data_IF_530344786632
#
_entry.id   IF_530344786632
#
_cell.length_a   1.000
_cell.length_b   1.000
_cell.length_c   1.000
_cell.angle_alpha   90.00
_cell.angle_beta   90.00
_cell.angle_gamma   90.00
#
_symmetry.space_group_name_H-M   'P 1'
#
loop_
_entity.id
_entity.type
_entity.pdbx_description
1 polymer ?
#
# COMPACT_ATOMS: atom_id res chain seq x y z
N UNK A 1 16.96 -1.48 8.09
CA UNK A 1 15.83 -0.82 7.25
C UNK A 1 15.49 0.62 7.11
N UNK A 2 15.45 1.25 5.90
CA UNK A 2 15.15 2.74 6.30
C UNK A 2 13.57 3.27 6.62
N UNK A 3 13.40 3.94 7.79
CA UNK A 3 11.81 3.94 8.80
C UNK A 3 11.35 5.10 7.56
N UNK A 4 12.29 6.16 6.92
CA UNK A 4 11.27 7.08 5.92
C UNK A 4 11.70 6.86 4.80
N UNK A 5 12.06 5.38 3.89
CA UNK A 5 12.14 5.54 2.81
C UNK A 5 11.03 5.77 2.10
N UNK A 6 11.03 6.84 0.94
CA UNK A 6 9.59 6.46 -0.06
C UNK A 6 9.38 5.37 -1.10
N UNK A 7 8.80 4.38 -0.63
CA UNK A 7 8.22 3.16 -1.39
C UNK A 7 7.64 3.70 -2.57
N UNK A 8 7.02 4.83 -2.81
CA UNK A 8 6.04 4.99 -4.46
C UNK A 8 6.96 5.92 -5.15
N UNK A 9 6.87 5.08 -6.00
CA UNK A 9 7.99 5.86 -7.50
C UNK A 9 6.62 6.55 -8.35
N UNK A 10 6.75 7.45 -9.08
CA UNK A 10 6.06 8.03 -10.14
C UNK A 10 6.54 7.47 -11.44
N UNK A 11 5.63 7.12 -12.26
CA UNK A 11 6.01 6.20 -13.44
C UNK A 11 5.49 7.45 -14.62
N UNK A 12 4.24 8.54 -14.17
CA UNK A 12 3.99 9.28 -15.28
C UNK A 12 3.47 10.28 -13.96
N UNK A 13 2.59 11.60 -15.11
CA UNK A 13 2.51 12.12 -14.28
C UNK A 13 1.06 11.74 -13.39
N UNK A 14 0.55 10.91 -13.49
CA UNK A 14 -0.81 10.26 -13.11
C UNK A 14 -0.81 8.76 -12.37
N UNK A 15 0.32 8.35 -12.55
CA UNK A 15 0.98 6.55 -12.58
C UNK A 15 2.00 6.62 -11.34
N UNK A 16 1.75 5.61 -10.34
CA UNK A 16 2.29 5.61 -9.72
C UNK A 16 2.86 4.08 -9.48
N UNK A 17 3.81 3.49 -8.58
CA UNK A 17 4.35 2.37 -8.46
C UNK A 17 4.75 2.28 -7.02
N UNK A 18 3.89 1.48 -6.03
CA UNK A 18 4.63 0.81 -5.34
C UNK A 18 5.39 -0.20 -5.36
N UNK A 19 6.42 0.08 -4.40
CA UNK A 19 7.57 -1.12 -4.07
C UNK A 19 7.90 -1.80 -3.14
N UNK A 20 7.75 -3.27 -3.31
CA UNK A 20 7.88 -4.45 -2.35
C UNK A 20 8.65 -5.49 -3.08
N UNK A 21 9.63 -5.79 -1.99
CA UNK A 21 10.77 -6.70 -1.90
C UNK A 21 12.27 -6.24 -2.02
N UNK A 22 12.96 -6.60 -2.86
CA UNK A 22 14.49 -6.00 -3.56
C UNK A 22 14.23 -4.59 -3.19
N UNK A 23 14.88 -3.85 -2.49
CA UNK A 23 14.60 -2.15 -2.71
C UNK A 23 15.21 -2.31 -4.37
N UNK A 24 16.80 -2.75 -4.79
CA UNK A 24 17.46 -2.37 -5.50
C UNK A 24 16.62 -2.88 -6.98
N UNK A 25 16.23 -4.31 -6.93
CA UNK A 25 15.52 -4.83 -8.14
C UNK A 25 14.08 -4.00 -8.50
N UNK A 26 13.27 -3.40 -7.53
CA UNK A 26 12.43 -2.58 -7.38
C UNK A 26 12.02 -1.45 -8.71
N UNK A 27 13.62 -0.62 -7.62
CA UNK A 27 13.98 0.74 -7.79
C UNK A 27 14.20 0.73 -9.92
N UNK A 28 15.34 -0.53 -9.97
CA UNK A 28 15.69 -0.83 -11.58
C UNK A 28 14.27 -0.90 -12.65
N UNK A 29 12.96 -1.48 -11.93
CA UNK A 29 12.33 -1.98 -12.66
C UNK A 29 11.11 -0.17 -12.68
N UNK A 30 11.19 0.67 -11.96
CA UNK A 30 10.60 1.65 -11.82
C UNK A 30 11.13 2.68 -12.93
N UNK A 31 12.69 2.52 -12.77
CA UNK A 31 13.44 3.70 -13.08
C UNK A 31 13.20 3.19 -14.74
N UNK A 32 13.19 2.16 -15.34
CA UNK A 32 12.92 1.50 -16.82
C UNK A 32 11.60 1.96 -16.85
N UNK A 33 10.22 1.58 -16.76
CA UNK A 33 9.23 1.33 -17.13
C UNK A 33 9.43 3.09 -17.21
N UNK A 34 9.57 3.90 -16.09
CA UNK A 34 9.65 5.59 -16.31
C UNK A 34 10.16 5.38 -17.46
N UNK A 35 11.09 5.58 -18.26
CA UNK A 35 12.42 5.67 -19.30
C UNK A 35 11.57 5.56 -20.41
N UNK A 36 10.83 4.30 -20.47
CA UNK A 36 10.07 3.81 -21.84
C UNK A 36 8.45 4.84 -21.70
N UNK A 37 8.24 4.79 -20.68
CA UNK A 37 6.96 5.63 -20.92
C UNK A 37 7.23 7.35 -20.79
N UNK A 38 8.10 7.92 -20.79
CA UNK A 38 8.79 9.46 -21.07
C UNK A 38 8.74 9.14 -22.71
N UNK A 39 9.75 8.28 -23.29
CA UNK A 39 10.09 7.80 -24.75
C UNK A 39 8.61 7.79 -25.54
N UNK A 40 7.72 6.76 -25.00
CA UNK A 40 6.30 6.66 -25.79
C UNK A 40 5.78 8.02 -25.64
N UNK A 41 5.67 8.48 -24.37
CA UNK A 41 4.73 10.35 -24.55
C UNK A 41 5.64 11.16 -25.30
N UNK A 42 6.83 11.27 -25.47
CA UNK A 42 7.46 11.94 -26.04
C UNK A 42 7.39 11.81 -27.76
N UNK A 43 7.23 10.20 -28.07
CA UNK A 43 7.00 9.89 -29.64
C UNK A 43 5.70 10.12 -30.26
N UNK A 44 4.51 9.73 -29.25
CA UNK A 44 3.22 9.54 -29.10
C UNK A 44 2.51 10.96 -29.45
N UNK A 45 3.22 12.47 -28.36
CA UNK A 45 2.26 13.54 -27.67
C UNK A 45 1.15 13.21 -27.11
N UNK A 46 0.93 12.02 -26.34
CA UNK A 46 -0.38 11.36 -25.79
C UNK A 46 0.17 11.23 -24.40
N UNK A 47 -0.53 11.04 -23.44
CA UNK A 47 -0.28 10.47 -22.06
C UNK A 47 -0.51 8.80 -22.20
N UNK A 48 0.52 8.22 -21.05
CA UNK A 48 -0.14 7.30 -21.58
C UNK A 48 -1.02 6.19 -20.23
N UNK A 49 -1.77 5.40 -21.08
CA UNK A 49 -2.77 4.62 -19.98
C UNK A 49 -2.24 3.91 -18.85
N UNK A 50 -2.72 4.17 -17.77
CA UNK A 50 -2.47 3.08 -16.49
C UNK A 50 -2.62 1.97 -17.32
N UNK A 51 -2.88 1.02 -18.38
CA UNK A 51 -2.67 0.11 -18.51
C UNK A 51 -1.46 -0.55 -19.43
N UNK A 52 -0.97 0.66 -19.86
CA UNK A 52 0.19 0.37 -20.69
C UNK A 52 1.17 0.15 -19.81
N UNK A 53 1.59 1.10 -18.47
CA UNK A 53 2.23 1.27 -17.43
C UNK A 53 2.05 -0.08 -16.98
N UNK A 54 1.11 -0.42 -16.57
CA UNK A 54 1.14 -1.95 -15.42
C UNK A 54 1.53 -3.21 -16.90
N UNK A 55 1.33 -3.18 -18.12
CA UNK A 55 1.94 -4.27 -19.34
C UNK A 55 3.78 -3.60 -19.10
N UNK A 56 4.44 -2.75 -18.95
CA UNK A 56 5.78 -2.28 -19.55
C UNK A 56 6.42 -3.20 -17.88
N UNK A 57 5.48 -2.49 -16.60
CA UNK A 57 5.79 -3.64 -15.13
C UNK A 57 5.78 -5.35 -15.57
N UNK A 58 4.99 -6.09 -15.81
CA UNK A 58 5.06 -7.07 -16.10
C UNK A 58 5.94 -7.55 -17.58
N UNK A 59 5.83 -7.12 -18.25
CA UNK A 59 6.65 -7.46 -19.32
C UNK A 59 8.42 -7.82 -18.97
N UNK A 60 8.71 -6.69 -17.70
CA UNK A 60 10.33 -6.43 -17.42
C UNK A 60 10.31 -7.33 -16.69
N UNK A 61 9.14 -7.49 -15.36
CA UNK A 61 8.97 -8.48 -14.20
C UNK A 61 9.28 -9.94 -14.76
N UNK A 62 8.33 -10.25 -15.90
CA UNK A 62 8.10 -11.65 -16.34
C UNK A 62 9.83 -12.15 -16.91
N UNK A 63 10.46 -11.47 -17.40
CA UNK A 63 11.34 -11.53 -18.61
C UNK A 63 12.64 -11.53 -17.46
N UNK A 64 12.62 -11.28 -16.15
CA UNK A 64 12.83 -11.57 -15.46
C UNK A 64 13.54 -12.32 -14.35
N UNK A 65 12.26 -12.86 -14.15
CA UNK A 65 11.32 -13.57 -12.47
C UNK A 65 12.28 -13.88 -11.74
N UNK A 66 13.52 -14.87 -12.71
CA UNK A 66 14.32 -15.78 -11.71
C UNK A 66 15.65 -14.79 -11.68
N UNK A 67 15.36 -13.46 -11.60
CA UNK A 67 16.76 -12.48 -11.02
C UNK A 67 16.15 -11.24 -10.60
N UNK A 68 15.17 -10.96 -10.37
CA UNK A 68 14.33 -10.14 -9.80
C UNK A 68 13.49 -10.26 -8.64
N UNK A 69 13.43 -9.87 -7.41
CA UNK A 69 12.72 -9.93 -6.63
C UNK A 69 11.87 -9.25 -6.36
N UNK A 70 10.58 -8.66 -6.88
CA UNK A 70 9.84 -7.82 -6.71
C UNK A 70 8.18 -8.33 -6.73
N UNK A 71 7.37 -7.55 -5.42
CA UNK A 71 6.29 -7.44 -5.84
C UNK A 71 5.97 -6.22 -5.88
N UNK A 72 4.49 -5.32 -6.64
CA UNK A 72 4.54 -4.36 -7.11
C UNK A 72 2.92 -4.00 -7.27
N UNK A 73 2.73 -2.80 -6.81
CA UNK A 73 1.45 -2.34 -6.88
C UNK A 73 1.22 -1.10 -8.40
N UNK A 74 0.72 -1.00 -9.24
CA UNK A 74 0.22 0.15 -10.19
C UNK A 74 -1.03 0.28 -9.91
N UNK A 75 -0.83 2.09 -9.53
CA UNK A 75 -2.02 2.84 -9.11
C UNK A 75 -1.90 3.62 -10.02
N UNK A 76 -3.12 3.99 -11.03
CA UNK A 76 -3.04 5.68 -11.72
C UNK A 76 -4.42 5.18 -12.21
N UNK A 77 -4.21 7.06 -12.93
CA UNK A 77 -5.97 7.51 -13.26
C UNK A 77 -5.72 7.99 -15.22
N UNK A 78 -6.39 7.61 -15.16
CA UNK A 78 -6.15 8.28 -17.04
C UNK A 78 -7.83 8.20 -17.85
N UNK A 79 -7.88 9.03 -18.72
CA UNK A 79 -8.97 9.67 -19.62
C UNK A 79 -9.78 8.44 -20.42
N UNK A 80 -9.40 7.17 -20.03
CA UNK A 80 -10.02 6.21 -20.69
C UNK A 80 -10.71 5.46 -19.74
N UNK A 81 -10.22 5.01 -18.72
CA UNK A 81 -10.61 3.56 -17.76
C UNK A 81 -10.50 4.55 -16.56
N UNK A 82 -10.87 5.67 -16.23
CA UNK A 82 -10.20 6.19 -14.91
C UNK A 82 -9.36 6.15 -13.78
N UNK A 83 -9.85 5.81 -13.02
CA UNK A 83 -8.87 4.94 -11.30
C UNK A 83 -8.53 3.64 -11.63
N UNK A 84 -7.39 3.16 -11.94
CA UNK A 84 -7.15 2.10 -12.06
C UNK A 84 -6.40 1.53 -11.16
N UNK A 85 -6.27 0.25 -10.49
CA UNK A 85 -5.11 -0.77 -9.47
C UNK A 85 -4.92 -1.82 -10.20
N UNK A 86 -3.46 -2.20 -10.34
CA UNK A 86 -2.91 -3.17 -10.65
C UNK A 86 -2.33 -3.98 -9.89
N UNK A 87 -2.45 -5.36 -9.47
CA UNK A 87 -1.13 -6.19 -8.73
C UNK A 87 -0.30 -7.32 -9.69
N UNK A 88 1.11 -6.78 -9.37
CA UNK A 88 1.56 -7.59 -10.38
C UNK A 88 2.76 -8.10 -8.96
N UNK A 89 2.90 -9.26 -8.64
CA UNK A 89 3.34 -10.49 -7.76
C UNK A 89 4.91 -10.54 -8.48
N UNK A 90 5.26 -11.87 -7.31
CA UNK A 90 6.93 -11.64 -7.67
C UNK A 90 6.53 -13.01 -9.24
N UNK A 91 5.75 -13.71 -9.26
CA UNK A 91 5.89 -14.45 -10.19
C UNK A 91 5.49 -13.49 -12.10
N UNK A 92 5.54 -12.61 -11.88
CA UNK A 92 5.33 -11.40 -13.24
C UNK A 92 3.63 -11.63 -14.11
N UNK A 93 3.14 -12.37 -12.93
CA UNK A 93 1.66 -11.94 -13.53
C UNK A 93 0.85 -10.41 -13.22
N UNK A 94 0.10 -10.09 -13.94
CA UNK A 94 -0.51 -8.80 -13.69
C UNK A 94 -2.38 -9.04 -13.62
N UNK A 95 -2.48 -7.95 -12.75
CA UNK A 95 -4.18 -8.50 -12.08
C UNK A 95 -4.62 -7.14 -12.08
N UNK A 96 -6.17 -6.98 -12.62
CA UNK A 96 -6.40 -5.94 -12.04
C UNK A 96 -7.64 -6.22 -11.38
N UNK A 97 -7.56 -5.40 -9.97
CA UNK A 97 -8.17 -5.42 -8.89
C UNK A 97 -9.18 -3.72 -8.42
N UNK A 98 -10.35 -4.37 -7.29
CA UNK A 98 -11.08 -3.32 -7.43
C UNK A 98 -9.70 -2.55 -6.49
N UNK A 99 -9.01 -3.64 -5.56
CA UNK A 99 -7.72 -2.89 -4.16
C UNK A 99 -6.55 -4.09 -4.36
N UNK A 100 -5.83 -3.66 -3.62
CA UNK A 100 -4.63 -4.58 -3.89
C UNK A 100 -3.49 -4.16 -2.19
N UNK A 101 -3.29 -5.14 -1.87
CA UNK A 101 -2.68 -4.76 -0.64
C UNK A 101 -1.40 -6.11 -1.01
N UNK A 102 0.03 -5.29 -0.87
CA UNK A 102 1.62 -6.20 -1.17
C UNK A 102 2.52 -6.17 0.10
N UNK A 103 3.60 -7.03 0.17
CA UNK A 103 4.49 -6.69 0.86
C UNK A 103 4.42 -7.80 2.48
N UNK A 104 5.47 -7.61 3.26
CA UNK A 104 5.32 -8.45 4.44
C UNK A 104 3.83 -8.28 5.30
N UNK A 105 3.48 -6.89 5.31
CA UNK A 105 2.69 -6.17 5.99
C UNK A 105 1.36 -6.70 5.79
N UNK A 106 1.00 -7.00 4.64
CA UNK A 106 -0.15 -7.45 3.56
C UNK A 106 -0.69 -8.59 4.78
N UNK A 107 -0.24 -9.76 4.77
CA UNK A 107 -0.53 -11.06 5.55
C UNK A 107 -1.57 -10.61 7.29
N UNK A 108 -1.38 -9.32 7.85
CA UNK A 108 -2.05 -9.00 8.36
C UNK A 108 -3.56 -8.69 8.36
N UNK A 109 -3.81 -7.82 7.30
CA UNK A 109 -4.82 -6.85 7.36
C UNK A 109 -5.88 -7.18 6.13
N UNK A 110 -5.54 -8.37 5.39
CA UNK A 110 -6.54 -9.03 4.14
C UNK A 110 -7.87 -9.14 5.00
N UNK A 111 -8.57 -9.62 5.84
CA UNK A 111 -9.59 -9.67 6.43
C UNK A 111 -10.03 -8.66 6.88
N UNK A 112 -9.60 -7.28 7.19
CA UNK A 112 -9.88 -5.44 7.83
C UNK A 112 -10.02 -5.45 6.36
N UNK A 113 -9.13 -5.26 5.39
CA UNK A 113 -9.42 -5.04 4.21
C UNK A 113 -10.90 -4.92 2.86
N UNK A 114 -11.35 -6.84 3.25
CA UNK A 114 -12.13 -7.39 2.84
C UNK A 114 -13.46 -6.56 3.49
N UNK A 115 -13.57 -6.65 4.87
CA UNK A 115 -14.71 -6.09 5.77
C UNK A 115 -15.00 -4.38 5.06
N UNK A 116 -14.17 -3.70 5.13
CA UNK A 116 -14.46 -2.21 5.73
C UNK A 116 -14.14 -1.79 4.07
N UNK A 117 -13.95 -1.90 2.74
CA UNK A 117 -13.66 -1.82 1.59
C UNK A 117 -15.37 -1.46 1.14
N UNK A 118 -15.38 -0.39 0.59
CA UNK A 118 -16.55 -0.47 -0.01
C UNK A 118 -15.78 0.57 -1.50
N UNK A 119 -17.25 0.41 -2.41
CA UNK A 119 -16.89 0.89 -3.91
C UNK A 119 -17.45 2.11 -4.10
N UNK A 120 -18.41 3.14 -3.17
CA UNK A 120 -18.79 4.49 -3.41
C UNK A 120 -18.35 5.01 -2.47
N UNK A 121 -16.62 4.56 -1.53
CA UNK A 121 -15.86 5.64 -0.82
C UNK A 121 -15.58 7.05 -1.94
N UNK A 122 -16.02 8.45 -0.69
CA UNK A 122 -15.29 9.58 -0.93
C UNK A 122 -13.89 9.99 -1.16
N UNK A 123 -13.01 10.62 -1.43
CA UNK A 123 -11.62 10.53 -1.42
C UNK A 123 -10.93 10.43 0.52
N UNK A 124 -12.13 10.79 1.25
CA UNK A 124 -11.68 11.10 2.64
C UNK A 124 -11.71 10.23 3.03
N UNK A 125 -13.10 8.99 3.03
CA UNK A 125 -12.97 7.88 3.18
C UNK A 125 -11.68 6.79 3.09
N UNK A 126 -11.60 6.64 1.44
CA UNK A 126 -10.58 6.26 0.80
C UNK A 126 -9.06 6.28 1.49
N UNK A 127 -9.00 7.46 1.62
CA UNK A 127 -7.53 7.94 2.69
C UNK A 127 -7.54 7.44 3.94
N UNK A 128 -8.49 7.90 4.69
CA UNK A 128 -9.25 7.29 5.59
C UNK A 128 -8.54 5.35 6.05
N UNK A 129 -9.38 4.80 5.26
CA UNK A 129 -9.19 3.28 5.04
C UNK A 129 -8.12 3.08 4.80
N UNK A 130 -7.02 3.69 3.79
CA UNK A 130 -5.66 3.29 3.22
C UNK A 130 -4.81 3.54 4.68
N UNK A 131 -5.19 4.72 5.49
CA UNK A 131 -3.66 4.90 6.54
C UNK A 131 -4.25 4.03 7.59
N UNK A 132 -5.41 3.70 8.10
CA UNK A 132 -5.74 2.44 9.01
C UNK A 132 -5.60 1.35 8.44
N UNK A 133 -5.36 1.00 7.65
CA UNK A 133 -4.90 -0.55 7.27
C UNK A 133 -3.64 -0.39 7.22
N UNK A 134 -2.46 0.21 6.61
CA UNK A 134 -1.33 0.78 6.69
C UNK A 134 -0.95 0.68 8.42
N UNK A 135 -1.69 1.17 9.24
CA UNK A 135 -1.28 1.64 10.76
C UNK A 135 -1.58 0.01 11.02
N UNK A 136 -2.42 -0.76 10.78
CA UNK A 136 -3.09 -1.94 11.63
C UNK A 136 -1.52 -2.60 10.92
N UNK A 137 -1.01 -2.75 9.82
CA UNK A 137 -0.33 -3.81 9.37
C UNK A 137 1.50 -3.10 10.05
N UNK A 138 1.57 -2.20 10.03
CA UNK A 138 2.63 -1.47 11.23
C UNK A 138 2.80 -1.75 12.73
N UNK A 139 1.22 -1.98 13.15
CA UNK A 139 1.77 -2.82 14.56
C UNK A 139 1.82 -4.06 14.33
N UNK A 140 1.69 -4.49 13.25
CA UNK A 140 2.04 -6.69 13.84
C UNK A 140 3.22 -6.56 12.69
N UNK A 141 3.76 -6.03 12.26
CA UNK A 141 4.73 -6.57 11.00
C UNK A 141 5.84 -5.62 11.58
N UNK A 142 6.98 -6.40 12.18
CA UNK A 142 8.42 -5.68 12.29
C UNK A 142 9.17 -4.75 11.24
N UNK A 143 8.75 -5.56 9.54
CA UNK A 143 9.49 -4.76 8.65
C UNK A 143 8.95 -3.75 8.06
N UNK A 144 7.42 -2.99 8.77
CA UNK A 144 7.09 -2.02 8.63
C UNK A 144 7.07 -1.11 9.46
N UNK A 145 6.74 0.15 9.59
CA UNK A 145 7.16 1.09 10.07
C UNK A 145 7.62 2.80 9.80
N UNK A 146 7.63 3.68 10.55
CA UNK A 146 8.09 4.95 10.36
C UNK A 146 7.16 6.37 10.08
N UNK A 147 6.16 6.32 8.66
CA UNK A 147 5.78 6.98 8.59
C UNK A 147 4.43 6.96 7.38
N UNK A 148 3.64 7.28 6.96
CA UNK A 148 2.63 7.04 6.47
C UNK A 148 2.29 8.27 4.53
N UNK A 149 2.76 7.41 3.65
CA UNK A 149 2.40 8.38 2.31
C UNK A 149 1.02 7.70 1.62
N UNK A 150 0.83 8.71 1.07
CA UNK A 150 -0.79 8.79 0.61
C UNK A 150 -0.59 9.66 -0.52
N UNK A 151 -1.06 9.15 -1.69
CA UNK A 151 -1.52 9.46 -3.26
C UNK A 151 -2.47 8.91 -3.61
N UNK A 152 -3.48 10.27 -3.54
CA UNK A 152 -4.81 10.24 -4.23
C UNK A 152 -4.30 10.64 -5.83
N UNK A 153 -5.01 9.97 -6.43
CA UNK A 153 -5.37 9.92 -7.86
C UNK A 153 -6.46 10.18 -8.41
N UNK A 154 -6.85 11.35 -9.01
CA UNK A 154 -8.14 11.74 -9.90
C UNK A 154 -8.23 12.76 -10.92
N UNK A 155 -9.32 12.80 -11.65
CA UNK A 155 -9.13 13.45 -13.31
C UNK A 155 -8.57 15.30 -12.63
N UNK A 156 -8.39 15.57 -11.58
CA UNK A 156 -7.76 16.52 -11.05
C UNK A 156 -6.60 16.48 -10.65
N UNK A 157 -5.61 15.34 -10.43
CA UNK A 157 -4.66 15.09 -10.23
C UNK A 157 -3.89 14.28 -9.35
N UNK A 158 -2.83 14.72 -9.16
CA UNK A 158 -1.82 13.26 -8.48
C UNK A 158 -2.43 14.65 -6.60
N UNK A 159 -2.66 14.29 -5.53
CA UNK A 159 -3.01 14.65 -4.68
C UNK A 159 -2.30 13.86 -3.33
N UNK A 160 -0.97 14.45 -2.63
CA UNK A 160 -0.20 14.08 -1.67
C UNK A 160 -0.05 14.31 -0.45
N UNK A 161 -0.66 13.72 0.54
CA UNK A 161 -0.67 13.22 2.38
C UNK A 161 0.76 12.32 2.92
N UNK A 162 1.28 13.17 3.66
CA UNK A 162 2.39 12.29 4.76
C UNK A 162 1.67 12.69 6.15
N UNK A 163 1.58 11.34 6.60
CA UNK A 163 1.63 11.14 8.17
C UNK A 163 2.86 11.34 8.84
N UNK A 164 3.23 11.54 9.67
CA UNK A 164 4.32 11.39 10.71
C UNK A 164 3.73 10.50 11.57
N UNK A 165 5.05 9.76 12.18
CA UNK A 165 4.74 8.18 12.60
C UNK A 165 4.12 9.19 14.01
N UNK A 166 4.64 10.17 14.31
CA UNK A 166 3.44 10.32 15.91
C UNK A 166 2.75 10.35 15.45
N UNK A 167 1.47 10.86 14.44
CA UNK A 167 -0.10 11.29 14.12
C UNK A 167 -0.47 9.65 13.98
N UNK A 168 0.62 8.72 13.63
CA UNK A 168 -0.22 7.32 12.72
C UNK A 168 -0.83 7.08 13.92
N UNK A 169 -2.30 6.64 14.13
CA UNK A 169 -3.13 5.93 14.77
C UNK A 169 -2.63 4.65 15.14
N UNK A 170 -3.02 4.61 16.76
CA UNK A 170 -2.32 3.57 17.32
C UNK A 170 -3.88 2.48 17.78
N UNK A 171 -2.92 1.30 17.90
CA UNK A 171 -4.12 0.37 18.07
C UNK A 171 -3.65 -0.29 19.09
N UNK A 172 -4.35 -1.27 19.64
CA UNK A 172 -4.34 -2.18 21.16
C UNK A 172 -2.83 -2.97 20.88
N UNK A 173 -2.63 -3.28 19.79
CA UNK A 173 -1.12 -4.29 19.79
C UNK A 173 0.00 -3.43 20.16
N UNK A 174 -0.33 -2.25 20.14
CA UNK A 174 0.88 -0.80 20.15
C UNK A 174 0.97 -0.53 21.60
N UNK A 175 -0.55 -0.58 22.33
CA UNK A 175 -0.39 -0.10 24.11
C UNK A 175 0.14 -1.37 24.86
N UNK A 176 0.70 -0.18 25.75
CA UNK A 176 1.94 -1.27 26.98
C UNK A 176 0.85 -2.43 27.67
N UNK A 177 1.16 -3.32 27.83
CA UNK A 177 0.58 -4.08 28.85
C UNK A 177 0.01 -3.70 29.97
N UNK A 178 -0.83 -3.31 30.47
CA UNK A 178 -1.25 -2.80 31.89
C UNK A 178 -0.17 -3.06 33.32
N UNK A 179 0.61 -2.39 33.87
CA UNK A 179 1.19 -2.65 35.00
C UNK A 179 0.03 -3.11 36.01
N UNK A 180 0.49 -4.57 36.06
CA UNK A 180 -0.22 -5.16 37.60
C UNK A 180 -1.76 -5.00 37.17
N UNK A 181 -2.54 -5.79 37.93
CA UNK A 181 -3.87 -5.84 38.69
C UNK A 181 -4.40 -4.20 38.87
N UNK A 182 -5.83 -3.97 38.56
CA UNK A 182 -6.57 -2.85 38.65
C UNK A 182 -6.09 -2.40 40.44
N UNK A 183 -5.48 -1.60 40.88
CA UNK A 183 -5.50 -1.67 42.55
C UNK A 183 -6.83 -1.02 43.17
N UNK A 184 -7.52 -2.58 43.77
CA UNK A 184 -8.69 -2.94 44.73
C UNK A 184 -10.19 -1.64 44.61
N UNK A 185 -10.41 -2.44 43.32
CA UNK A 185 -12.07 -2.08 43.16
C UNK A 185 -12.54 -3.17 44.48
N UNK A 186 -13.07 -2.53 45.58
CA UNK A 186 -14.19 -3.93 46.85
C UNK A 186 -14.85 -4.42 45.76
N UNK A 187 -14.72 -6.07 46.32
CA UNK A 187 -15.37 -6.74 45.34
C UNK A 187 -16.67 -6.37 45.47
N UNK A 188 -17.60 -6.01 44.86
CA UNK A 188 -18.99 -6.39 44.58
C UNK A 188 -19.17 -6.74 43.27
N UNK A 189 -19.50 -8.51 43.20
CA UNK A 189 -19.87 -8.68 42.73
C UNK A 189 -20.02 -8.68 40.76
N UNK A 190 -18.87 -8.78 40.20
CA UNK A 190 -18.70 -8.98 38.87
C UNK A 190 -17.56 -10.02 38.94
N UNK A 191 -17.89 -10.63 37.33
CA UNK A 191 -16.75 -11.95 37.02
C UNK A 191 -15.65 -11.82 37.32
N UNK A 192 -14.62 -12.41 38.09
CA UNK A 192 -12.98 -12.50 38.06
C UNK A 192 -12.52 -12.87 36.48
N UNK A 193 -11.61 -11.99 36.34
CA UNK A 193 -11.22 -11.49 34.94
C UNK A 193 -10.65 -13.26 34.21
N UNK A 194 -11.67 -13.85 33.29
CA UNK A 194 -12.19 -14.96 32.47
C UNK A 194 -11.40 -14.57 31.18
N UNK A 195 -10.50 -15.31 30.85
CA UNK A 195 -9.55 -15.52 29.49
C UNK A 195 -10.24 -16.70 28.61
N UNK A 196 -10.99 -16.01 27.72
CA UNK A 196 -11.16 -17.13 26.64
C UNK A 196 -10.14 -17.25 25.85
N UNK A 197 -9.57 -18.43 26.08
CA UNK A 197 -9.22 -19.23 24.78
C UNK A 197 -9.83 -19.90 24.01
N UNK A 198 -9.59 -20.30 22.26
CA UNK A 198 -10.22 -20.42 21.37
C UNK A 198 -9.03 -20.61 20.52
#
# INVERSE_FOLDING_TARGET
MNRASNKIAPLAEYIFLCRSGSAPDTQIISDNVKHYLDQITAESGEEPSVEMAANLVKLINYNNKDHLVGAMLIAGWDRHGGGQVYGAPIGGTLMKEKWAIDGSGSTYIWGYCDNEFRDDMTREEAEKWVAEAIALAMTRDSSSGGSIRLITLDGTGAHHKYIQGDQVQQFVGDMPFPAGPPASLPLQGGAAGSMVVG
#
